data_IF_257777886407
#
_entry.id   IF_257777886407
#
_cell.length_a   1.000
_cell.length_b   1.000
_cell.length_c   1.000
_cell.angle_alpha   90.00
_cell.angle_beta   90.00
_cell.angle_gamma   90.00
#
_symmetry.space_group_name_H-M   'P 1'
#
loop_
_entity.id
_entity.type
_entity.pdbx_description
1 polymer ?
#
# COMPACT_ATOMS: atom_id res chain seq x y z
N UNK A 1 13.07 28.86 23.19
CA UNK A 1 12.41 28.05 23.97
C UNK A 1 11.34 27.62 24.27
N UNK A 2 10.44 28.54 24.16
CA UNK A 2 8.78 27.65 24.54
C UNK A 2 8.37 26.92 23.17
N UNK A 3 8.46 27.17 22.05
CA UNK A 3 8.31 26.36 21.12
C UNK A 3 9.09 24.66 20.60
N UNK A 4 10.48 24.56 21.60
CA UNK A 4 10.83 23.13 21.69
C UNK A 4 10.37 22.64 22.47
N UNK A 5 9.76 23.24 23.75
CA UNK A 5 9.42 22.51 24.32
C UNK A 5 7.67 22.12 24.06
N UNK A 6 7.46 22.82 23.37
CA UNK A 6 5.49 22.56 23.09
C UNK A 6 5.96 21.70 21.84
N UNK A 7 6.95 21.35 21.15
CA UNK A 7 6.92 20.25 20.01
C UNK A 7 7.71 18.74 20.91
N UNK A 8 8.29 18.91 22.32
CA UNK A 8 8.53 18.15 23.20
C UNK A 8 7.47 17.41 23.63
N UNK A 9 6.46 17.96 24.33
CA UNK A 9 5.15 17.77 24.81
C UNK A 9 4.39 17.18 23.76
N UNK A 10 4.17 17.44 22.85
CA UNK A 10 3.20 16.89 21.73
C UNK A 10 3.96 15.83 21.40
N UNK A 11 5.20 15.50 21.56
CA UNK A 11 6.13 13.84 20.73
C UNK A 11 5.63 13.15 22.10
N UNK A 12 5.66 13.38 23.27
CA UNK A 12 5.43 12.61 24.38
C UNK A 12 3.80 12.33 24.34
N UNK A 13 3.12 13.02 24.24
CA UNK A 13 1.89 12.98 23.82
C UNK A 13 1.48 11.96 22.76
N UNK A 14 1.93 12.24 21.60
CA UNK A 14 1.62 11.00 20.27
C UNK A 14 2.60 9.83 21.06
N UNK A 15 3.26 9.68 21.63
CA UNK A 15 4.61 8.52 22.32
C UNK A 15 3.59 7.43 23.30
N UNK A 16 2.87 8.69 23.89
CA UNK A 16 2.48 7.89 25.03
C UNK A 16 0.64 7.55 24.35
N UNK A 17 0.14 7.96 23.60
CA UNK A 17 -1.27 7.41 22.73
C UNK A 17 -1.03 5.89 21.68
N UNK A 18 0.02 6.34 21.43
CA UNK A 18 0.69 5.02 20.04
C UNK A 18 0.74 3.90 21.27
N UNK A 19 1.15 3.69 22.54
CA UNK A 19 1.44 2.41 23.12
C UNK A 19 -0.43 2.29 23.78
N UNK A 20 -1.15 2.91 23.54
CA UNK A 20 -2.66 2.84 24.20
C UNK A 20 -3.74 2.06 23.25
N UNK A 21 -3.25 2.56 22.14
CA UNK A 21 -3.71 2.57 20.68
C UNK A 21 -3.19 1.35 20.60
N UNK A 22 -2.41 0.62 20.91
CA UNK A 22 -2.13 -0.48 20.14
C UNK A 22 -1.71 -0.29 19.02
N UNK A 23 -1.02 0.56 18.23
CA UNK A 23 -0.78 0.75 16.78
C UNK A 23 -0.07 -0.39 16.27
N UNK A 24 1.26 -0.46 17.19
CA UNK A 24 2.16 -1.50 16.34
C UNK A 24 1.09 -2.80 16.45
N UNK A 25 0.59 -3.93 17.00
CA UNK A 25 -0.32 -4.68 17.13
C UNK A 25 -1.10 -4.31 15.89
N UNK A 26 -1.42 -3.22 16.01
CA UNK A 26 -2.43 -3.27 14.57
C UNK A 26 -1.70 -2.74 12.99
N UNK A 27 -0.74 -2.89 13.41
CA UNK A 27 0.19 -2.75 12.36
C UNK A 27 0.75 -3.97 11.53
N UNK A 28 1.28 -4.89 12.75
CA UNK A 28 1.74 -5.87 12.53
C UNK A 28 0.34 -7.18 11.96
N UNK A 29 -0.60 -6.68 12.67
CA UNK A 29 -1.82 -7.65 11.90
C UNK A 29 -2.49 -7.21 10.86
N UNK A 30 -2.04 -5.78 10.10
CA UNK A 30 -2.19 -6.09 8.44
C UNK A 30 -1.17 -5.84 7.85
N UNK A 31 -0.17 -5.80 8.45
CA UNK A 31 1.18 -6.20 7.09
C UNK A 31 0.90 -7.77 7.42
N UNK A 32 0.88 -9.04 8.55
CA UNK A 32 0.62 -9.99 8.18
C UNK A 32 -0.70 -10.49 7.42
N UNK A 33 -2.04 -9.78 7.03
CA UNK A 33 -2.72 -10.23 6.10
C UNK A 33 -2.19 -9.97 4.80
N UNK A 34 -1.72 -8.72 4.76
CA UNK A 34 -1.26 -7.86 3.46
C UNK A 34 -0.14 -9.10 2.95
N UNK A 35 0.95 -9.76 3.38
CA UNK A 35 1.63 -10.71 3.39
C UNK A 35 0.80 -11.73 2.79
N UNK A 36 -0.37 -12.45 3.51
CA UNK A 36 -0.96 -13.54 3.30
C UNK A 36 -1.31 -13.17 1.73
N UNK A 37 -2.04 -12.20 1.76
CA UNK A 37 -2.66 -12.35 0.46
C UNK A 37 -1.96 -11.43 -0.67
N UNK A 38 -0.89 -11.50 -0.57
CA UNK A 38 0.43 -11.16 -2.07
C UNK A 38 0.34 -12.19 -2.85
N UNK A 39 0.40 -13.77 -2.64
CA UNK A 39 0.72 -14.84 -3.52
C UNK A 39 -0.93 -14.64 -4.19
N UNK A 40 -2.05 -14.30 -3.58
CA UNK A 40 -3.11 -14.13 -4.06
C UNK A 40 -3.50 -13.31 -4.92
N UNK A 41 -2.64 -12.08 -4.80
CA UNK A 41 -3.04 -10.46 -5.60
C UNK A 41 -1.86 -10.76 -7.10
N UNK A 42 -0.81 -11.16 -6.71
CA UNK A 42 0.36 -11.34 -7.73
C UNK A 42 -0.42 -12.74 -8.77
N UNK A 43 -1.21 -13.82 -8.38
CA UNK A 43 -1.56 -14.63 -9.69
C UNK A 43 -3.24 -13.11 -9.68
N UNK A 44 -3.75 -12.61 -9.31
CA UNK A 44 -4.70 -12.08 -10.02
C UNK A 44 -4.48 -11.40 -11.27
N UNK A 45 -3.05 -10.75 -10.36
CA UNK A 45 -2.55 -9.28 -11.33
C UNK A 45 -2.00 -9.95 -13.08
N UNK A 46 -1.25 -11.40 -13.03
CA UNK A 46 -0.89 -12.23 -14.03
C UNK A 46 -2.24 -12.46 -14.70
N UNK A 47 -3.36 -12.94 -13.76
CA UNK A 47 -4.32 -13.37 -15.11
C UNK A 47 -4.75 -12.16 -15.24
N UNK A 48 -5.07 -10.89 -14.77
CA UNK A 48 -5.64 -9.83 -15.59
C UNK A 48 -4.66 -9.41 -16.83
N UNK A 49 -3.95 -9.13 -17.00
CA UNK A 49 -2.95 -9.60 -17.53
C UNK A 49 -2.80 -10.61 -18.99
N UNK A 50 -3.36 -11.74 -18.64
CA UNK A 50 -3.54 -12.23 -19.59
C UNK A 50 -4.74 -11.50 -21.23
N UNK A 51 -6.11 -10.73 -20.64
CA UNK A 51 -7.15 -10.55 -20.48
C UNK A 51 -6.63 -9.02 -21.91
N UNK A 52 -5.34 -9.04 -21.53
CA UNK A 52 -4.40 -7.71 -22.51
C UNK A 52 -3.92 -8.13 -23.80
N UNK A 53 -3.26 -7.60 -24.78
CA UNK A 53 -2.69 -7.90 -25.55
C UNK A 53 -0.76 -7.97 -25.28
N UNK A 54 -0.48 -8.21 -23.88
CA UNK A 54 0.87 -8.52 -23.33
C UNK A 54 1.03 -9.81 -23.66
N UNK A 55 2.14 -10.02 -24.07
CA UNK A 55 2.81 -11.63 -23.91
C UNK A 55 3.25 -11.88 -22.85
N UNK A 56 3.16 -13.04 -22.73
CA UNK A 56 4.20 -13.99 -21.58
C UNK A 56 4.75 -13.75 -21.02
N UNK A 57 6.02 -13.80 -22.28
CA UNK A 57 7.27 -13.63 -22.35
C UNK A 57 7.53 -11.87 -21.76
N UNK A 58 6.58 -10.90 -22.64
CA UNK A 58 6.54 -9.55 -21.79
C UNK A 58 6.48 -9.27 -19.91
N UNK A 59 5.17 -10.02 -19.87
CA UNK A 59 4.87 -10.31 -18.44
C UNK A 59 6.54 -11.00 -17.21
N UNK A 60 6.91 -11.95 -18.46
CA UNK A 60 8.18 -12.69 -17.29
C UNK A 60 9.08 -11.62 -17.34
N UNK A 61 9.28 -10.69 -18.40
CA UNK A 61 10.63 -9.87 -18.53
C UNK A 61 10.61 -8.65 -17.37
N UNK A 62 9.21 -7.97 -17.39
CA UNK A 62 8.85 -7.24 -16.68
C UNK A 62 8.51 -7.73 -15.15
N UNK A 63 8.13 -9.03 -14.45
CA UNK A 63 8.04 -9.46 -13.47
C UNK A 63 9.50 -9.76 -12.83
N UNK A 64 10.60 -10.07 -13.74
CA UNK A 64 11.61 -10.92 -13.28
C UNK A 64 12.58 -9.43 -12.96
N UNK A 65 12.03 -8.17 -13.98
CA UNK A 65 13.19 -6.86 -13.44
C UNK A 65 12.52 -6.26 -12.26
N UNK A 66 11.43 -6.73 -11.88
CA UNK A 66 10.58 -5.72 -10.16
C UNK A 66 11.26 -6.57 -8.68
N UNK A 67 11.65 -7.73 -9.13
CA UNK A 67 11.79 -8.47 -8.34
C UNK A 67 13.14 -9.38 -7.91
N UNK A 68 13.86 -9.51 -6.52
CA UNK A 68 14.91 -9.87 -6.83
C UNK A 68 15.60 -11.05 -7.11
N UNK A 69 16.32 -11.30 -7.65
CA UNK A 69 16.85 -12.49 -8.27
C UNK A 69 16.67 -14.34 -7.33
N UNK A 70 16.44 -13.83 -6.13
CA UNK A 70 16.28 -15.02 -5.36
C UNK A 70 15.01 -15.36 -5.16
N UNK A 71 14.13 -15.19 -6.30
CA UNK A 71 12.66 -15.02 -6.48
C UNK A 71 12.62 -15.53 -7.69
N UNK A 72 13.63 -15.67 -8.75
CA UNK A 72 12.98 -15.94 -10.00
C UNK A 72 12.59 -16.83 -9.98
N UNK A 73 12.88 -18.35 -9.92
CA UNK A 73 12.56 -19.35 -10.24
C UNK A 73 10.91 -19.50 -9.33
N UNK A 74 10.58 -19.22 -8.62
CA UNK A 74 9.57 -18.99 -8.07
C UNK A 74 8.30 -18.31 -8.85
N UNK A 75 9.12 -16.80 -8.94
CA UNK A 75 8.04 -16.30 -10.00
C UNK A 75 7.38 -16.52 -11.55
N UNK A 76 8.93 -17.48 -12.26
CA UNK A 76 8.78 -18.02 -13.15
C UNK A 76 7.82 -19.63 -12.97
N UNK A 77 7.93 -20.01 -12.36
CA UNK A 77 6.54 -21.16 -11.73
C UNK A 77 5.32 -20.71 -11.59
N UNK A 78 5.13 -19.79 -10.91
CA UNK A 78 3.98 -18.99 -10.69
C UNK A 78 3.25 -18.32 -12.31
N UNK A 79 3.99 -17.68 -13.02
CA UNK A 79 3.82 -17.05 -14.18
C UNK A 79 3.75 -18.56 -15.01
N UNK A 80 4.30 -19.38 -15.18
CA UNK A 80 3.83 -20.76 -16.02
C UNK A 80 2.37 -21.38 -15.43
N UNK A 81 2.43 -21.42 -13.94
CA UNK A 81 1.19 -22.03 -14.31
C UNK A 81 -0.20 -21.27 -13.74
N UNK A 82 0.09 -20.07 -13.81
CA UNK A 82 -1.40 -18.58 -14.20
C UNK A 82 -1.46 -19.17 -15.55
N UNK A 83 -0.62 -19.33 -16.73
CA UNK A 83 -0.70 -19.20 -18.08
C UNK A 83 -1.58 -20.42 -18.57
N UNK A 84 -1.16 -21.67 -17.55
CA UNK A 84 -1.45 -22.95 -18.24
C UNK A 84 -2.78 -23.40 -17.41
N UNK A 85 -3.00 -22.50 -16.81
CA UNK A 85 -4.46 -22.72 -15.93
C UNK A 85 -5.75 -22.86 -16.03
N UNK A 86 -6.79 -23.55 -15.87
CA UNK A 86 -8.23 -23.54 -16.74
C UNK A 86 -8.97 -22.15 -15.73
N UNK A 87 -9.70 -21.56 -16.31
CA UNK A 87 -10.79 -20.66 -16.29
C UNK A 87 -11.55 -20.68 -14.62
N UNK A 88 -11.74 -22.05 -14.19
CA UNK A 88 -12.57 -22.63 -12.76
C UNK A 88 -11.31 -21.93 -11.21
N UNK A 89 -10.10 -22.37 -11.93
CA UNK A 89 -8.68 -22.57 -10.69
C UNK A 89 -8.95 -20.59 -10.83
N UNK A 90 -8.93 -20.22 -11.19
CA UNK A 90 -8.68 -18.54 -12.00
C UNK A 90 -9.66 -17.68 -10.93
N UNK A 91 -10.68 -18.16 -11.21
CA UNK A 91 -11.91 -17.42 -10.25
C UNK A 91 -11.86 -17.87 -9.10
N UNK A 92 -11.64 -19.05 -8.64
CA UNK A 92 -11.41 -19.46 -7.13
C UNK A 92 -10.56 -18.69 -6.27
N UNK A 93 -9.15 -18.18 -7.06
CA UNK A 93 -7.85 -17.58 -6.49
C UNK A 93 -8.27 -15.94 -6.75
N UNK A 94 -8.90 -14.88 -7.71
CA UNK A 94 -9.57 -14.18 -7.31
C UNK A 94 -10.37 -14.21 -5.96
N UNK A 95 -11.69 -14.78 -5.90
CA UNK A 95 -12.07 -15.00 -4.43
C UNK A 95 -11.29 -15.21 -3.04
N UNK A 96 -10.26 -15.87 -3.42
CA UNK A 96 -9.27 -15.93 -2.07
C UNK A 96 -8.30 -14.81 -1.73
N UNK A 97 -7.89 -14.14 -2.85
CA UNK A 97 -7.64 -12.96 -3.05
C UNK A 97 -7.87 -12.07 -2.35
N UNK A 98 -9.06 -11.75 -2.62
CA UNK A 98 -10.22 -10.22 -2.14
C UNK A 98 -10.19 -10.82 -1.10
N UNK A 99 -10.78 -12.02 -0.70
CA UNK A 99 -11.20 -12.39 0.97
C UNK A 99 -9.96 -11.93 1.90
N UNK A 100 -8.19 -12.55 1.05
CA UNK A 100 -7.52 -12.23 2.26
C UNK A 100 -6.85 -11.34 2.32
N UNK A 101 -7.38 -10.31 1.52
CA UNK A 101 -6.45 -8.92 1.22
C UNK A 101 -7.70 -7.96 2.26
N UNK A 102 -8.62 -8.06 2.16
CA UNK A 102 -10.11 -7.76 2.82
C UNK A 102 -9.74 -7.74 4.31
N UNK A 103 -9.01 -9.09 5.00
CA UNK A 103 -9.00 -8.68 6.16
C UNK A 103 -7.43 -7.88 6.25
N UNK A 104 -6.76 -7.22 5.89
CA UNK A 104 -5.17 -6.60 6.23
C UNK A 104 -6.58 -5.33 5.89
N UNK A 105 -7.19 -5.08 5.18
CA UNK A 105 -8.05 -4.19 5.46
C UNK A 105 -8.59 -3.80 6.44
N UNK A 106 -9.36 -4.50 6.91
CA UNK A 106 -10.37 -4.62 8.25
C UNK A 106 -9.21 -4.62 9.32
N UNK A 107 -8.14 -4.95 9.53
CA UNK A 107 -7.55 -4.82 10.30
C UNK A 107 -6.76 -3.31 10.40
N UNK A 108 -6.64 -2.96 9.34
CA UNK A 108 -6.04 -1.53 9.42
C UNK A 108 -7.62 -0.33 10.09
N UNK A 109 -8.51 -0.67 9.50
CA UNK A 109 -9.76 -0.28 9.83
C UNK A 109 -10.03 -0.18 11.35
N UNK A 110 -9.92 -1.31 11.76
CA UNK A 110 -9.65 -1.80 13.18
C UNK A 110 -9.07 -0.73 14.51
N UNK A 111 -7.41 -0.69 13.89
CA UNK A 111 -6.32 0.28 13.93
C UNK A 111 -6.76 1.70 13.72
N UNK A 112 -7.25 1.90 12.67
CA UNK A 112 -7.74 3.24 13.25
C UNK A 112 -9.11 3.70 13.64
N UNK A 113 -10.16 2.66 13.73
CA UNK A 113 -10.94 2.91 14.64
C UNK A 113 -10.81 3.31 16.23
N UNK A 114 -9.39 2.34 16.61
CA UNK A 114 -9.34 2.70 17.87
C UNK A 114 -8.20 4.16 18.00
N UNK A 115 -7.26 3.67 16.88
CA UNK A 115 -6.56 5.75 17.37
C UNK A 115 -7.89 6.75 17.32
N UNK A 116 -8.99 6.67 16.57
CA UNK A 116 -9.75 7.89 16.26
C UNK A 116 -10.58 7.80 17.86
N UNK A 117 -10.60 6.70 18.39
CA UNK A 117 -11.69 6.64 19.74
C UNK A 117 -12.61 6.25 19.32
N UNK A 118 -12.80 5.58 18.48
CA UNK A 118 -14.57 5.47 17.85
C UNK A 118 -15.17 4.05 18.10
N UNK A 119 -15.96 3.85 18.16
CA UNK A 119 -16.56 2.43 18.78
C UNK A 119 -17.45 2.18 16.94
N UNK A 120 -16.63 1.01 16.99
CA UNK A 120 -17.60 0.07 15.47
C UNK A 120 -18.64 -0.42 15.65
N UNK A 121 -19.87 0.31 14.75
CA UNK A 121 -21.24 0.17 15.04
C UNK A 121 -21.62 -0.50 13.91
N UNK A 122 -21.01 -0.87 12.86
CA UNK A 122 -21.09 -1.39 11.38
C UNK A 122 -21.27 -2.89 11.34
N UNK A 123 -22.32 -3.20 10.99
CA UNK A 123 -22.52 -5.17 11.37
C UNK A 123 -21.12 -5.35 10.72
N UNK A 124 -21.07 -6.46 10.76
CA UNK A 124 -19.68 -7.50 10.41
C UNK A 124 -19.95 -7.45 8.88
N UNK A 125 -20.95 -7.81 8.43
CA UNK A 125 -20.91 -8.14 6.56
C UNK A 125 -20.89 -7.10 6.05
N UNK A 126 -21.60 -5.67 5.92
CA UNK A 126 -21.04 -4.77 5.85
C UNK A 126 -19.58 -4.35 6.03
N UNK A 127 -19.04 -4.37 7.08
CA UNK A 127 -17.62 -3.91 7.22
C UNK A 127 -17.18 -4.85 6.26
N UNK A 128 -17.38 -6.23 6.16
CA UNK A 128 -17.06 -7.12 5.09
C UNK A 128 -16.71 -6.65 3.70
N UNK A 129 -18.00 -6.52 3.31
CA UNK A 129 -18.09 -6.00 2.05
C UNK A 129 -17.09 -4.62 1.43
N UNK A 130 -17.16 -3.73 2.69
CA UNK A 130 -16.60 -2.54 2.33
C UNK A 130 -15.01 -2.55 2.50
N UNK A 131 -14.55 -3.34 3.61
CA UNK A 131 -13.25 -3.97 3.40
C UNK A 131 -12.68 -4.89 1.78
N UNK A 132 -13.89 -5.23 1.58
CA UNK A 132 -13.17 -5.69 -0.39
C UNK A 132 -13.19 -4.90 -0.95
N UNK A 133 -14.48 -4.12 -1.05
CA UNK A 133 -14.51 -3.10 -2.14
C UNK A 133 -13.09 -1.75 -1.99
N UNK A 134 -12.70 -1.97 -0.99
CA UNK A 134 -11.59 -0.78 -0.57
C UNK A 134 -10.33 -1.72 -0.87
N UNK A 135 -10.36 -3.01 -0.86
CA UNK A 135 -9.27 -3.75 -1.43
C UNK A 135 -9.40 -3.53 -2.59
N UNK A 136 -10.39 -3.77 -3.50
CA UNK A 136 -10.18 -3.78 -4.94
C UNK A 136 -9.48 -2.05 -5.59
N UNK A 137 -9.65 -1.51 -4.45
CA UNK A 137 -10.05 -0.20 -5.23
C UNK A 137 -8.41 0.25 -5.23
N UNK A 138 -7.67 -0.62 -3.84
CA UNK A 138 -6.35 -0.48 -3.35
C UNK A 138 -5.35 -1.20 -4.35
N UNK A 139 -5.67 -2.14 -4.75
CA UNK A 139 -5.65 -2.81 -6.29
C UNK A 139 -5.37 -2.34 -7.27
N UNK A 140 -6.12 -1.51 -7.68
CA UNK A 140 -6.37 -0.78 -8.66
C UNK A 140 -5.50 0.56 -8.66
N UNK A 141 -5.16 1.15 -7.32
CA UNK A 141 -4.09 2.01 -7.18
C UNK A 141 -2.85 1.53 -7.08
N UNK A 142 -2.54 0.34 -7.05
CA UNK A 142 -1.30 -0.01 -7.07
C UNK A 142 -0.72 -0.51 -8.25
N UNK A 143 -2.19 -1.24 -9.40
CA UNK A 143 -1.49 -1.42 -10.92
C UNK A 143 -1.23 -0.41 -11.16
N UNK A 144 -2.16 1.35 -11.02
CA UNK A 144 -1.74 2.50 -11.88
C UNK A 144 -0.37 2.87 -11.21
N UNK A 145 -0.25 2.89 -10.22
CA UNK A 145 1.48 3.28 -9.73
C UNK A 145 2.46 2.40 -9.86
N UNK A 146 2.48 1.18 -10.33
CA UNK A 146 3.20 0.18 -10.78
C UNK A 146 3.07 0.33 -12.24
N UNK A 147 2.27 0.50 -13.30
CA UNK A 147 2.29 0.70 -14.25
C UNK A 147 2.95 2.12 -15.09
N UNK A 148 2.64 3.19 -13.77
CA UNK A 148 3.08 4.28 -14.39
C UNK A 148 4.84 4.22 -13.96
N UNK A 149 4.99 3.66 -12.93
CA UNK A 149 6.66 3.73 -12.57
C UNK A 149 7.64 2.67 -12.81
N UNK A 150 7.16 1.18 -13.32
CA UNK A 150 7.67 0.56 -13.85
C UNK A 150 7.48 0.11 -15.91
N UNK A 151 6.62 0.42 -16.24
CA UNK A 151 6.12 0.33 -17.68
C UNK A 151 6.12 1.64 -18.16
N UNK A 152 6.38 2.75 -17.15
CA UNK A 152 6.45 4.44 -17.99
C UNK A 152 6.98 4.48 -19.16
N UNK A 153 8.26 4.14 -19.35
CA UNK A 153 8.81 4.23 -20.37
C UNK A 153 8.48 3.09 -21.85
N UNK A 154 8.16 2.09 -21.53
CA UNK A 154 7.44 1.46 -22.13
C UNK A 154 6.57 1.45 -22.77
N UNK A 155 5.74 2.14 -21.78
CA UNK A 155 4.48 2.70 -22.66
C UNK A 155 4.52 4.16 -23.29
N UNK A 156 5.27 4.88 -23.31
CA UNK A 156 5.41 6.02 -23.52
C UNK A 156 6.32 5.85 -25.57
N UNK A 157 7.05 4.47 -25.12
CA UNK A 157 7.21 3.82 -26.83
C UNK A 157 6.09 3.37 -27.31
N UNK A 158 5.07 2.58 -26.95
CA UNK A 158 4.28 2.45 -27.68
C UNK A 158 2.89 3.01 -28.26
N UNK A 159 2.55 4.35 -27.09
CA UNK A 159 1.89 5.20 -27.28
C UNK A 159 2.73 5.91 -28.42
N UNK A 160 3.78 6.62 -28.51
CA UNK A 160 4.19 7.17 -29.19
C UNK A 160 4.62 6.63 -30.99
N UNK A 161 4.65 5.39 -31.00
CA UNK A 161 4.50 4.81 -32.17
C UNK A 161 3.64 4.15 -32.45
N UNK A 162 2.20 3.96 -31.63
CA UNK A 162 1.02 4.11 -32.31
C UNK A 162 -0.46 4.82 -32.33
N UNK A 163 0.32 6.03 -31.51
CA UNK A 163 -0.81 7.06 -31.67
C UNK A 163 -0.29 8.52 -31.13
N UNK A 164 0.71 8.39 -32.64
CA UNK A 164 1.39 9.97 -32.50
C UNK A 164 0.44 11.31 -31.84
N UNK A 165 -0.96 11.32 -32.06
CA UNK A 165 -1.40 12.68 -31.25
C UNK A 165 -1.60 12.89 -29.34
N UNK A 166 -1.07 11.50 -29.10
CA UNK A 166 -0.81 11.08 -27.52
C UNK A 166 0.68 11.50 -27.29
N UNK A 167 1.42 11.53 -27.79
CA UNK A 167 2.86 11.87 -27.30
C UNK A 167 3.24 12.81 -26.67
N UNK A 168 2.54 13.86 -26.97
CA UNK A 168 2.77 15.03 -25.92
C UNK A 168 2.11 15.10 -24.71
N UNK A 169 1.48 14.38 -24.46
CA UNK A 169 -0.10 14.02 -23.16
C UNK A 169 1.45 13.01 -22.26
N UNK A 170 1.40 12.16 -22.69
CA UNK A 170 1.97 11.07 -22.37
C UNK A 170 3.96 11.64 -21.55
N UNK A 171 4.77 12.09 -22.76
CA UNK A 171 6.21 13.21 -22.52
C UNK A 171 5.92 13.49 -21.30
N UNK A 172 4.38 14.59 -20.94
CA UNK A 172 4.09 15.19 -19.73
C UNK A 172 4.31 14.37 -18.93
N UNK A 173 3.37 13.78 -18.71
CA UNK A 173 3.10 12.70 -17.46
C UNK A 173 4.45 12.30 -17.15
N UNK A 174 5.39 11.39 -18.33
CA UNK A 174 6.48 10.90 -18.11
C UNK A 174 7.42 11.73 -17.18
N UNK A 175 7.59 13.59 -17.78
CA UNK A 175 8.20 14.14 -16.82
C UNK A 175 7.72 14.48 -15.64
N UNK A 176 6.26 14.37 -15.25
CA UNK A 176 6.27 14.71 -14.00
C UNK A 176 5.68 13.93 -13.13
N UNK A 177 6.37 12.11 -13.03
CA UNK A 177 5.80 11.15 -12.57
C UNK A 177 6.57 10.81 -11.43
N UNK A 178 7.55 11.72 -11.27
CA UNK A 178 8.24 11.65 -10.26
C UNK A 178 7.45 12.66 -8.94
N UNK A 179 6.50 13.53 -9.37
CA UNK A 179 5.42 14.22 -8.94
C UNK A 179 4.45 13.69 -8.54
N UNK A 180 3.88 12.96 -9.39
CA UNK A 180 2.95 11.91 -9.58
C UNK A 180 2.68 10.82 -8.57
N UNK A 181 3.72 10.42 -7.59
CA UNK A 181 3.64 9.33 -7.05
C UNK A 181 3.70 9.71 -5.59
N UNK A 182 4.11 10.76 -5.34
CA UNK A 182 3.41 11.22 -3.93
C UNK A 182 2.19 11.79 -3.46
N UNK A 183 1.69 12.39 -4.84
CA UNK A 183 0.81 13.30 -4.68
C UNK A 183 -0.79 12.06 -4.55
N UNK A 184 -0.51 11.08 -5.50
CA UNK A 184 -1.17 9.53 -5.30
C UNK A 184 -1.22 9.27 -4.13
N UNK A 185 0.19 8.95 -3.50
CA UNK A 185 0.21 8.52 -2.36
C UNK A 185 -0.53 9.20 -1.21
N UNK A 186 -0.23 10.61 -1.17
CA UNK A 186 -1.03 11.51 -0.40
C UNK A 186 -2.77 11.45 -0.44
N UNK A 187 -3.23 11.62 -1.74
CA UNK A 187 -4.39 10.99 -2.02
C UNK A 187 -4.81 10.01 -1.64
N UNK A 188 -4.07 8.98 -1.67
CA UNK A 188 -4.27 7.45 -1.26
C UNK A 188 -4.78 7.25 0.42
N UNK A 189 -3.97 8.45 1.22
CA UNK A 189 -3.42 8.26 2.45
C UNK A 189 -4.72 8.80 3.15
N UNK A 190 -5.17 9.74 2.90
CA UNK A 190 -6.21 10.78 2.86
C UNK A 190 -7.45 10.00 2.57
N UNK A 191 -7.38 9.05 1.38
CA UNK A 191 -8.93 8.70 1.17
C UNK A 191 -9.31 7.18 2.39
N UNK A 192 -7.92 6.77 2.67
CA UNK A 192 -7.76 5.90 3.64
C UNK A 192 -8.20 6.48 5.08
N UNK A 193 -7.93 7.61 5.26
CA UNK A 193 -8.05 8.21 6.72
C UNK A 193 -9.72 8.64 6.80
N UNK A 194 -10.12 9.08 5.16
CA UNK A 194 -11.74 9.38 5.05
C UNK A 194 -13.08 8.48 5.23
N UNK A 195 -12.39 7.26 4.85
CA UNK A 195 -13.09 6.00 4.35
C UNK A 195 -12.84 5.34 5.18
N UNK A 196 -11.97 4.74 5.62
CA UNK A 196 -11.75 3.35 6.50
C UNK A 196 -12.63 3.57 8.02
N UNK A 197 -12.16 4.78 8.89
CA UNK A 197 -12.58 4.88 10.06
C UNK A 197 -14.11 4.27 10.48
N UNK A 198 -15.23 4.56 11.31
CA UNK A 198 -16.61 4.39 11.44
C UNK A 198 -16.77 5.72 12.44
N UNK A 199 -15.79 7.35 11.80
CA UNK A 199 -16.35 8.59 12.29
C UNK A 199 -15.98 9.15 10.73
N UNK A 200 -16.97 10.26 10.94
CA UNK A 200 -17.03 11.23 10.00
C UNK A 200 -16.19 12.55 10.24
N UNK A 201 -15.11 12.27 10.05
CA UNK A 201 -14.36 13.38 9.84
C UNK A 201 -13.94 14.62 8.83
N UNK A 202 -13.59 15.74 9.48
CA UNK A 202 -13.52 16.92 7.97
C UNK A 202 -12.25 16.95 7.99
N UNK A 203 -12.26 16.78 6.00
CA UNK A 203 -10.93 16.72 5.27
C UNK A 203 -9.63 17.51 5.30
N UNK A 204 -10.10 18.64 5.98
CA UNK A 204 -9.01 19.45 6.58
C UNK A 204 -8.16 19.44 7.47
N UNK A 205 -8.53 18.36 8.35
CA UNK A 205 -8.06 18.29 9.64
C UNK A 205 -7.20 16.50 9.59
N UNK A 206 -7.94 15.93 8.06
CA UNK A 206 -7.08 14.85 7.88
C UNK A 206 -5.44 15.12 6.82
N UNK A 207 -5.17 16.31 6.35
CA UNK A 207 -4.51 17.04 5.26
C UNK A 207 -3.29 16.33 6.37
N UNK A 208 -2.47 16.64 7.39
CA UNK A 208 -1.98 16.68 8.24
C UNK A 208 -0.93 15.65 8.41
N UNK A 209 -1.73 14.05 8.36
CA UNK A 209 -1.89 12.77 8.70
C UNK A 209 -1.54 12.07 8.06
N UNK A 210 -2.25 12.39 6.79
CA UNK A 210 -2.04 12.07 5.17
C UNK A 210 -0.53 12.34 4.60
N UNK A 211 -0.47 13.81 4.58
CA UNK A 211 0.72 14.36 4.11
C UNK A 211 2.12 13.85 5.39
N UNK A 212 1.92 13.47 6.46
CA UNK A 212 3.01 12.68 7.19
C UNK A 212 3.20 11.16 6.76
N UNK A 213 2.28 10.92 6.66
CA UNK A 213 2.09 9.13 6.26
C UNK A 213 2.26 9.01 5.22
N UNK A 214 2.09 10.16 4.11
CA UNK A 214 2.97 9.51 2.66
C UNK A 214 4.38 9.85 2.78
N UNK A 215 4.90 11.35 3.14
CA UNK A 215 6.32 11.27 3.27
C UNK A 215 7.22 10.11 4.08
N UNK A 216 6.28 9.80 5.06
CA UNK A 216 7.05 8.60 6.16
C UNK A 216 7.03 6.98 5.43
N UNK A 217 6.04 6.76 4.79
CA UNK A 217 5.91 6.15 3.57
C UNK A 217 7.00 5.65 2.81
N UNK A 218 7.13 7.20 1.64
CA UNK A 218 8.22 7.38 1.00
C UNK A 218 9.59 7.50 1.58
N UNK A 219 9.74 8.17 2.90
CA UNK A 219 10.83 7.36 3.61
C UNK A 219 11.30 6.28 4.08
N UNK A 220 10.64 5.54 4.42
CA UNK A 220 10.42 3.87 4.72
C UNK A 220 10.72 3.48 3.59
N UNK A 221 10.35 3.46 2.60
CA UNK A 221 10.44 2.50 0.98
C UNK A 221 11.79 3.32 0.68
N UNK A 222 12.63 4.38 1.24
CA UNK A 222 13.60 4.92 0.57
C UNK A 222 14.87 3.76 1.42
N UNK A 223 14.71 3.93 2.64
CA UNK A 223 15.44 3.50 3.88
C UNK A 223 15.60 1.71 3.23
N UNK A 224 14.49 0.86 2.61
CA UNK A 224 14.55 -0.38 2.28
C UNK A 224 15.38 -0.73 1.00
N UNK A 225 15.21 0.28 -0.11
CA UNK A 225 15.78 0.39 -1.04
C UNK A 225 17.06 0.53 -0.76
N UNK A 226 17.86 1.58 0.34
CA UNK A 226 18.94 1.33 -0.12
C UNK A 226 19.47 0.27 0.95
N UNK A 227 18.63 -0.13 2.15
CA UNK A 227 19.48 -1.40 2.34
C UNK A 227 19.46 -2.13 1.71
N UNK A 228 18.50 -2.61 0.89
CA UNK A 228 18.64 -4.33 -0.22
C UNK A 228 19.70 -3.78 -0.74
N UNK A 229 20.07 -2.16 -0.94
CA UNK A 229 21.60 -2.57 -2.45
C UNK A 229 22.78 -2.50 -1.51
N UNK A 230 22.89 -2.50 -0.58
CA UNK A 230 23.89 -2.62 0.45
C UNK A 230 24.14 -3.72 0.92
N UNK A 231 23.07 -4.66 1.28
CA UNK A 231 23.42 -6.08 2.19
C UNK A 231 22.59 -7.59 1.10
N UNK A 232 23.22 -7.08 0.05
CA UNK A 232 23.22 -8.01 -0.83
C UNK A 232 23.61 -9.22 -1.27
N UNK A 233 24.87 -9.57 0.00
CA UNK A 233 24.99 -10.46 0.71
C UNK A 233 24.36 -11.68 1.70
N UNK A 234 22.95 -10.90 2.47
CA UNK A 234 22.19 -11.68 3.01
C UNK A 234 21.36 -12.76 2.19
N UNK A 235 20.83 -12.56 1.34
CA UNK A 235 20.11 -13.71 0.47
C UNK A 235 21.15 -15.16 0.12
N UNK A 236 22.33 -14.46 0.03
CA UNK A 236 23.40 -15.99 0.44
C UNK A 236 23.45 -17.12 1.32
N UNK A 237 22.98 -16.64 2.64
CA UNK A 237 22.97 -17.01 3.91
C UNK A 237 21.32 -17.78 4.10
N UNK A 238 20.40 -16.94 3.81
CA UNK A 238 19.13 -17.36 4.04
C UNK A 238 18.36 -17.65 3.20
N UNK A 239 18.95 -16.99 1.65
CA UNK A 239 17.69 -17.33 0.53
C UNK A 239 16.19 -16.85 0.31
N UNK A 240 15.52 -17.27 -0.36
CA UNK A 240 13.87 -16.54 -0.49
C UNK A 240 13.46 -16.31 1.17
N UNK A 241 13.79 -16.49 2.00
CA UNK A 241 13.17 -16.74 3.29
C UNK A 241 13.40 -15.20 4.27
N UNK A 242 14.86 -14.46 3.52
CA UNK A 242 15.10 -13.02 4.05
C UNK A 242 14.49 -11.92 3.23
N UNK A 243 14.08 -12.03 2.06
CA UNK A 243 13.30 -11.25 1.06
C UNK A 243 11.80 -11.69 1.80
N UNK A 244 11.09 -12.74 2.15
CA UNK A 244 10.17 -12.86 2.69
C UNK A 244 10.01 -11.67 3.72
N UNK A 245 10.67 -12.19 4.88
CA UNK A 245 10.89 -11.33 6.01
C UNK A 245 11.18 -9.76 5.54
N UNK A 246 12.06 -9.59 4.78
CA UNK A 246 11.74 -7.81 4.52
C UNK A 246 10.79 -7.50 4.33
N UNK A 247 10.00 -8.03 3.01
CA UNK A 247 8.49 -7.32 2.44
C UNK A 247 8.01 -7.11 3.93
N UNK A 248 7.61 -8.21 4.89
CA UNK A 248 6.54 -7.99 5.67
C UNK A 248 7.19 -7.00 6.68
N UNK A 249 8.51 -6.94 6.99
CA UNK A 249 9.01 -5.35 7.93
C UNK A 249 8.15 -4.56 6.71
N UNK A 250 8.92 -4.35 5.91
CA UNK A 250 8.30 -2.86 5.16
C UNK A 250 7.01 -2.88 4.94
N UNK A 251 6.09 -3.68 4.78
CA UNK A 251 4.88 -3.60 5.22
C UNK A 251 4.12 -3.59 6.52
N UNK A 252 5.01 -4.34 7.77
CA UNK A 252 5.21 -3.05 8.70
C UNK A 252 5.41 -1.83 9.17
N UNK A 253 5.93 -1.43 8.46
CA UNK A 253 6.54 0.34 9.09
C UNK A 253 5.55 0.64 8.54
N UNK A 254 5.09 0.79 7.27
CA UNK A 254 4.50 1.48 6.29
C UNK A 254 2.77 1.20 6.83
N UNK A 255 2.54 0.23 7.67
CA UNK A 255 0.89 0.33 8.09
C UNK A 255 1.57 0.96 9.72
N UNK A 256 2.32 1.28 10.01
CA UNK A 256 2.72 1.64 11.49
C UNK A 256 2.57 3.11 10.72
N UNK A 257 3.33 3.29 9.93
CA UNK A 257 3.13 4.94 9.78
C UNK A 257 2.24 5.50 9.20
N UNK A 258 0.95 5.00 8.33
CA UNK A 258 -0.18 5.06 8.21
C UNK A 258 -0.96 5.33 9.73
N UNK A 259 -0.66 4.11 10.60
CA UNK A 259 -1.62 4.31 11.97
C UNK A 259 -1.08 5.93 12.70
N UNK A 260 0.34 5.69 12.62
CA UNK A 260 0.55 7.60 13.35
C UNK A 260 0.22 8.16 12.62
N UNK A 261 0.20 8.66 11.18
CA UNK A 261 -0.80 9.49 10.58
C UNK A 261 -1.85 9.56 10.90
N UNK A 262 -2.48 8.58 11.35
CA UNK A 262 -3.94 8.72 12.27
C UNK A 262 -3.76 9.80 13.44
N UNK A 263 -3.14 9.06 14.22
CA UNK A 263 -2.55 9.61 15.90
C UNK A 263 -2.49 11.55 15.15
N UNK A 264 -1.68 11.74 14.60
CA UNK A 264 -0.95 12.90 14.15
C UNK A 264 -2.48 13.89 13.73
N UNK A 265 -3.69 13.24 12.89
CA UNK A 265 -4.74 13.76 12.74
C UNK A 265 -5.11 13.89 13.93
N UNK A 266 -5.72 13.13 14.98
CA UNK A 266 -6.16 13.00 16.26
C UNK A 266 -5.68 14.75 16.83
N UNK A 267 -4.31 14.68 17.29
CA UNK A 267 -3.78 15.82 17.75
C UNK A 267 -4.20 17.18 17.33
N UNK A 268 -4.24 17.02 16.27
CA UNK A 268 -4.78 19.05 15.88
C UNK A 268 -6.03 18.70 15.34
N UNK A 269 -7.41 17.54 15.51
CA UNK A 269 -8.34 17.68 15.65
C UNK A 269 -9.03 18.35 17.15
N UNK A 270 -8.15 18.00 18.32
CA UNK A 270 -8.35 17.95 19.95
C UNK A 270 -8.66 19.44 19.93
N UNK A 271 -8.02 20.40 19.59
CA UNK A 271 -8.89 21.99 20.14
C UNK A 271 -9.87 21.67 19.36
N UNK A 272 -10.55 21.16 18.60
CA UNK A 272 -11.72 21.65 17.69
C UNK A 272 -13.21 20.97 18.54
N UNK A 273 -12.81 19.53 19.21
CA UNK A 273 -13.69 18.26 19.57
C UNK A 273 -14.02 18.81 21.10
N UNK A 274 -12.57 19.43 21.24
CA UNK A 274 -13.09 19.80 22.85
C UNK A 274 -14.34 20.40 23.36
N UNK A 275 -14.49 21.71 21.82
CA UNK A 275 -15.23 22.34 21.89
C UNK A 275 -16.81 22.13 21.91
N UNK A 276 -17.13 21.02 21.84
CA UNK A 276 -18.10 19.96 21.46
C UNK A 276 -18.75 19.27 22.37
N UNK A 277 -17.59 19.06 23.19
CA UNK A 277 -18.32 18.16 24.37
C UNK A 277 -18.40 19.13 25.45
#
# INVERSE_FOLDING_TARGET
>A
MKKVKFLYDKVMEITGQVGKDHVGAYAAQAAYFFMLSMIPIILLLITLVQYTPVTKADVMTAVLQVFPKSVDSLITSIVNQVYNQSGGIISLTIIVALWSAGKGVLALTTGLNCVYDCKETRNYIILRIRATFYTVAFIIVIIFLLVLSVFGNTLNLFVTEHYPVMERLVDQIMRIRGIITPVLLFVFTMMIYKFLPNHIVQLRIQLMGAAFSAVGWMIVSWIFSVYLDIFKGFSSMYGSLTTIVLIMLWLYFCMYILLLGGEVNMIFLAPEVISIR
#
